data_IF_554153262811
#
_entry.id   IF_554153262811
#
_cell.length_a   1.000
_cell.length_b   1.000
_cell.length_c   1.000
_cell.angle_alpha   90.00
_cell.angle_beta   90.00
_cell.angle_gamma   90.00
#
_symmetry.space_group_name_H-M   'P 1'
#
loop_
_entity.id
_entity.type
_entity.pdbx_description
1 polymer ?
#
# COMPACT_ATOMS: atom_id res chain seq x y z
N UNK A 1 -4.45 -21.90 -5.78
CA UNK A 1 -4.65 -20.60 -6.98
C UNK A 1 -4.51 -19.23 -5.86
N UNK A 2 -4.92 -18.08 -7.05
CA UNK A 2 -4.72 -17.02 -5.95
C UNK A 2 -5.63 -16.14 -6.46
N UNK A 3 -6.56 -15.20 -5.27
CA UNK A 3 -7.77 -14.63 -5.34
C UNK A 3 -7.29 -13.27 -4.64
N UNK A 4 -7.76 -12.01 -5.38
CA UNK A 4 -8.21 -11.15 -5.37
C UNK A 4 -9.53 -10.80 -4.62
N UNK A 5 -9.80 -10.59 -3.17
CA UNK A 5 -11.15 -9.93 -3.02
C UNK A 5 -10.80 -8.55 -2.88
N UNK A 6 -12.05 -7.55 -3.23
CA UNK A 6 -11.97 -6.24 -3.26
C UNK A 6 -13.03 -6.01 -2.27
N UNK A 7 -12.69 -5.17 -1.29
CA UNK A 7 -13.93 -4.71 -0.35
C UNK A 7 -13.68 -2.82 -0.52
N UNK A 8 -14.33 -2.70 -1.66
CA UNK A 8 -15.01 -1.16 -2.27
C UNK A 8 -16.32 -0.55 -1.81
N UNK A 9 -16.58 0.50 -1.16
CA UNK A 9 -17.69 1.15 -0.99
C UNK A 9 -18.07 1.35 -2.36
N UNK A 10 -19.71 1.10 -2.10
CA UNK A 10 -20.58 1.70 -3.45
C UNK A 10 -20.72 3.00 -4.00
N UNK A 11 -19.96 4.26 -3.12
CA UNK A 11 -19.75 5.62 -3.43
C UNK A 11 -18.72 5.70 -3.84
N UNK A 12 -18.72 6.92 -4.69
CA UNK A 12 -17.32 7.29 -5.20
C UNK A 12 -16.81 8.06 -3.99
N UNK A 13 -15.61 7.79 -4.06
CA UNK A 13 -14.49 8.45 -3.19
C UNK A 13 -13.23 8.98 -3.78
N UNK A 14 -13.71 10.68 -4.08
CA UNK A 14 -12.92 11.42 -4.69
C UNK A 14 -11.66 11.76 -3.60
N UNK A 15 -10.14 11.76 -4.92
CA UNK A 15 -9.12 11.98 -4.51
C UNK A 15 -8.12 12.81 -4.53
N UNK A 16 -6.88 13.89 -4.23
CA UNK A 16 -6.56 14.33 -5.19
C UNK A 16 -4.74 13.56 -4.98
N UNK A 17 -4.37 13.65 -6.20
CA UNK A 17 -3.51 12.42 -6.54
C UNK A 17 -3.00 12.39 -8.00
N UNK A 18 -1.85 12.10 -8.55
CA UNK A 18 -1.05 11.44 -9.62
C UNK A 18 -1.63 10.47 -9.99
N UNK A 19 -2.49 10.04 -10.98
CA UNK A 19 -3.26 8.67 -11.36
C UNK A 19 -2.09 8.05 -11.62
N UNK A 20 -1.18 8.24 -12.07
CA UNK A 20 -0.01 7.36 -12.80
C UNK A 20 0.86 6.73 -11.64
N UNK A 21 0.92 8.02 -10.81
CA UNK A 21 1.81 7.13 -9.75
C UNK A 21 0.71 6.44 -8.48
N UNK A 22 -0.23 6.85 -8.35
CA UNK A 22 -1.09 5.73 -7.63
C UNK A 22 -1.05 4.50 -8.18
N UNK A 23 -1.37 4.27 -9.52
CA UNK A 23 -1.24 3.17 -10.51
C UNK A 23 -0.04 1.81 -9.79
N UNK A 24 0.97 2.94 -10.12
CA UNK A 24 2.35 2.47 -9.96
C UNK A 24 2.27 1.88 -8.45
N UNK A 25 2.02 2.48 -7.10
CA UNK A 25 1.81 2.11 -6.46
C UNK A 25 0.84 1.15 -5.62
N UNK A 26 -0.26 0.93 -6.16
CA UNK A 26 -1.12 -0.18 -6.67
C UNK A 26 -0.27 -1.44 -6.82
N UNK A 27 0.14 -1.30 -8.08
CA UNK A 27 0.51 -2.05 -8.40
C UNK A 27 1.77 -2.58 -7.76
N UNK A 28 2.74 -1.86 -7.27
CA UNK A 28 3.45 -2.46 -6.52
C UNK A 28 3.06 -3.26 -5.58
N UNK A 29 2.00 -2.60 -4.49
CA UNK A 29 1.68 -3.16 -2.90
C UNK A 29 1.40 -4.92 -3.27
N UNK A 30 0.12 -4.57 -4.48
CA UNK A 30 -0.45 -5.66 -4.86
C UNK A 30 0.43 -7.26 -5.34
N UNK A 31 1.56 -6.54 -6.30
CA UNK A 31 2.61 -7.33 -6.50
C UNK A 31 3.45 -8.10 -5.33
N UNK A 32 3.55 -6.98 -4.03
CA UNK A 32 4.16 -7.73 -2.95
C UNK A 32 3.13 -8.62 -2.08
N UNK A 33 1.93 -8.29 -2.37
CA UNK A 33 1.09 -9.38 -1.83
C UNK A 33 1.05 -10.73 -2.35
N UNK A 34 0.90 -10.37 -3.31
CA UNK A 34 0.84 -11.86 -3.95
C UNK A 34 2.29 -12.36 -4.35
N UNK A 35 3.24 -12.02 -4.28
CA UNK A 35 4.43 -12.54 -3.95
C UNK A 35 4.97 -13.39 -2.12
N UNK A 36 3.87 -12.63 -1.42
CA UNK A 36 4.08 -12.97 -0.28
C UNK A 36 2.55 -13.97 0.49
N UNK A 37 1.96 -14.49 -0.93
CA UNK A 37 0.95 -15.21 -0.56
C UNK A 37 0.90 -16.26 0.17
N UNK A 38 -0.70 -16.49 1.22
CA UNK A 38 -0.59 -17.34 1.98
C UNK A 38 -0.84 -18.77 1.52
N UNK A 39 -1.30 -19.39 2.40
CA UNK A 39 -1.76 -20.99 2.09
C UNK A 39 -3.38 -20.64 1.51
N UNK A 40 -3.95 -20.15 2.08
CA UNK A 40 -5.42 -19.44 1.58
C UNK A 40 -5.24 -19.29 0.03
N UNK A 41 -4.48 -18.63 -0.52
CA UNK A 41 -4.30 -18.09 -1.86
C UNK A 41 -4.98 -16.41 -1.92
N UNK A 42 -5.26 -15.72 -0.54
CA UNK A 42 -5.91 -14.77 -0.67
C UNK A 42 -5.43 -13.50 -0.38
N UNK A 43 -5.46 -12.31 -1.52
CA UNK A 43 -5.03 -11.39 -0.51
C UNK A 43 -5.93 -10.34 -1.14
N UNK A 44 -6.48 -9.00 -0.62
CA UNK A 44 -7.35 -7.88 0.07
C UNK A 44 -7.41 -6.67 -0.61
N UNK A 45 -7.67 -6.11 -1.84
CA UNK A 45 -7.58 -4.50 -1.25
C UNK A 45 -8.89 -3.94 -1.22
N UNK A 46 -8.65 -3.26 -0.52
CA UNK A 46 -9.74 -2.47 0.96
C UNK A 46 -9.23 -1.16 0.11
N UNK A 47 -10.68 -0.51 0.45
CA UNK A 47 -11.09 1.24 0.25
C UNK A 47 -11.78 2.13 1.40
N UNK A 48 -11.73 2.42 1.68
CA UNK A 48 -13.00 2.97 2.85
C UNK A 48 -12.93 4.52 2.95
N UNK A 49 -13.67 5.34 3.29
CA UNK A 49 -13.32 6.97 3.74
C UNK A 49 -13.21 7.01 5.02
N UNK A 50 -12.44 7.69 5.27
CA UNK A 50 -11.58 8.12 7.08
C UNK A 50 -11.84 9.55 7.06
N UNK A 51 -11.29 9.52 8.27
CA UNK A 51 -11.48 11.49 8.86
C UNK A 51 -10.34 11.81 7.83
N UNK A 52 -9.65 11.97 7.48
CA UNK A 52 -8.35 12.06 6.64
C UNK A 52 -8.15 12.15 4.92
N UNK A 53 -9.45 11.28 4.56
CA UNK A 53 -9.94 11.23 2.91
C UNK A 53 -10.12 9.55 3.02
N UNK A 54 -9.12 8.84 2.12
CA UNK A 54 -9.62 7.71 2.11
C UNK A 54 -8.50 6.82 2.38
N UNK A 55 -8.67 5.62 3.01
CA UNK A 55 -7.80 4.63 3.36
C UNK A 55 -7.87 3.72 2.60
N UNK A 56 -6.77 2.95 2.25
CA UNK A 56 -6.43 2.14 1.14
C UNK A 56 -5.28 1.12 1.92
N UNK A 57 -6.02 -0.20 1.90
CA UNK A 57 -4.84 -1.49 2.49
C UNK A 57 -4.71 -2.60 1.53
N UNK A 58 -3.91 -2.86 1.94
CA UNK A 58 -3.47 -4.49 0.68
C UNK A 58 -3.28 -5.13 1.73
N UNK A 59 -3.86 -6.26 1.64
CA UNK A 59 -3.56 -7.28 3.11
C UNK A 59 -3.41 -8.82 2.52
N UNK A 60 -2.11 -9.56 3.02
CA UNK A 60 -2.14 -10.89 2.71
C UNK A 60 -2.51 -11.80 3.88
N UNK A 61 -2.33 -12.88 3.72
CA UNK A 61 -2.02 -14.19 4.24
C UNK A 61 -0.84 -14.89 4.81
N UNK A 62 0.16 -14.46 4.43
CA UNK A 62 1.30 -14.52 4.30
C UNK A 62 1.85 -15.35 5.69
N UNK A 63 3.49 -15.41 5.47
CA UNK A 63 3.98 -15.47 6.57
C UNK A 63 4.48 -14.39 7.31
N UNK A 64 4.03 -13.27 7.15
CA UNK A 64 4.14 -11.59 7.50
C UNK A 64 5.68 -11.60 8.07
N UNK A 65 5.83 -10.30 8.58
CA UNK A 65 6.95 -9.73 8.81
C UNK A 65 7.65 -9.91 10.54
N UNK A 66 8.84 -10.03 10.58
CA UNK A 66 9.23 -9.58 12.14
C UNK A 66 9.34 -8.47 12.32
N UNK A 67 9.09 -8.34 13.76
CA UNK A 67 9.73 -6.30 14.30
C UNK A 67 10.69 -6.12 13.61
N UNK A 68 12.01 -7.03 14.36
CA UNK A 68 13.19 -6.65 13.75
C UNK A 68 13.35 -6.14 12.13
N UNK A 69 12.60 -6.88 11.17
CA UNK A 69 12.80 -6.44 9.91
C UNK A 69 11.72 -5.24 9.24
N UNK A 70 10.59 -5.20 10.29
CA UNK A 70 9.35 -4.09 10.09
C UNK A 70 10.38 -2.62 9.95
N UNK A 71 11.52 -1.68 10.32
CA UNK A 71 11.68 -0.94 10.05
C UNK A 71 12.30 -0.35 9.03
N UNK A 72 12.71 -1.86 8.42
CA UNK A 72 13.83 -1.49 6.69
C UNK A 72 12.51 -2.29 5.86
N UNK A 73 11.05 -2.40 5.89
CA UNK A 73 11.03 -2.98 4.43
C UNK A 73 10.96 -1.96 3.76
N UNK A 74 11.04 -0.65 3.64
CA UNK A 74 11.01 0.40 2.82
C UNK A 74 11.92 0.49 2.33
N UNK A 75 13.12 0.32 2.68
CA UNK A 75 14.60 0.80 2.32
C UNK A 75 14.89 -0.06 1.23
N UNK A 76 15.57 0.63 0.25
CA UNK A 76 16.19 0.37 -0.93
C UNK A 76 16.73 -0.68 -1.30
N UNK A 77 16.50 -1.67 -2.23
CA UNK A 77 17.39 -3.41 -1.91
C UNK A 77 16.98 -4.15 -0.94
N UNK A 78 15.87 -3.76 -0.16
CA UNK A 78 15.95 -4.88 1.42
C UNK A 78 15.10 -5.84 0.78
N UNK A 79 15.81 -7.30 1.33
CA UNK A 79 14.63 -7.79 1.31
C UNK A 79 14.88 -8.90 2.80
N UNK A 80 13.85 -9.67 3.08
CA UNK A 80 13.49 -10.54 4.55
C UNK A 80 14.43 -12.02 4.10
N UNK A 81 14.83 -12.39 5.22
CA UNK A 81 14.77 -13.75 5.04
C UNK A 81 14.28 -14.46 4.61
N UNK A 82 12.96 -14.19 4.74
CA UNK A 82 11.45 -15.10 3.79
C UNK A 82 11.59 -15.26 1.98
N UNK A 83 12.63 -13.67 1.88
CA UNK A 83 12.54 -13.75 0.38
C UNK A 83 13.80 -13.98 -0.48
N UNK A 84 14.60 -14.75 0.49
CA UNK A 84 15.78 -15.02 0.24
C UNK A 84 15.63 -16.12 -1.03
N UNK A 85 16.55 -15.66 -1.93
CA UNK A 85 16.75 -17.06 -3.24
C UNK A 85 15.35 -16.52 -4.34
N UNK A 86 14.09 -15.46 -4.01
CA UNK A 86 13.31 -14.90 -4.66
C UNK A 86 13.57 -13.85 -5.76
N UNK A 87 13.29 -13.96 -7.12
CA UNK A 87 13.03 -12.53 -8.05
C UNK A 87 12.36 -11.20 -7.06
N UNK A 88 13.32 -10.37 -7.50
CA UNK A 88 12.86 -8.91 -7.24
C UNK A 88 13.68 -7.96 -7.43
N UNK A 89 13.61 -7.03 -7.36
CA UNK A 89 14.85 -5.82 -7.15
C UNK A 89 15.31 -5.54 -5.90
N UNK A 90 13.65 -5.73 -5.20
CA UNK A 90 13.93 -5.03 -3.89
C UNK A 90 13.64 -3.40 -3.53
N UNK A 91 13.17 -3.04 -5.09
CA UNK A 91 12.91 -1.46 -5.40
C UNK A 91 11.46 -1.14 -5.08
N UNK A 92 10.95 -1.78 -5.07
CA UNK A 92 9.39 -1.82 -5.16
C UNK A 92 8.66 -0.83 -3.94
N UNK A 93 8.88 -1.10 -2.85
CA UNK A 93 8.47 -0.58 -1.58
C UNK A 93 9.16 0.70 -1.32
N UNK A 94 10.38 1.12 -2.33
CA UNK A 94 11.17 1.90 -1.56
C UNK A 94 10.78 3.44 -3.10
N UNK A 95 9.89 2.67 -3.81
CA UNK A 95 9.60 3.52 -5.07
C UNK A 95 8.16 4.10 -4.40
N UNK A 96 7.65 3.13 -4.28
CA UNK A 96 6.03 3.09 -3.59
C UNK A 96 6.01 4.29 -1.86
N UNK A 97 7.12 4.37 -1.35
CA UNK A 97 7.63 5.32 0.05
C UNK A 97 7.35 6.74 -0.80
N UNK A 98 8.16 6.51 -1.94
CA UNK A 98 8.85 7.61 -2.21
C UNK A 98 7.80 8.31 -3.18
N UNK A 99 6.84 7.97 -3.90
CA UNK A 99 5.25 8.34 -4.07
C UNK A 99 4.63 8.68 -3.06
N UNK A 100 4.11 7.78 -2.10
CA UNK A 100 3.63 8.97 -0.76
C UNK A 100 3.97 9.77 -0.41
N UNK A 101 5.21 10.03 -0.15
CA UNK A 101 6.13 11.04 0.76
C UNK A 101 5.49 12.29 -0.16
N UNK A 102 6.22 12.38 -1.88
CA UNK A 102 5.69 13.14 -2.43
C UNK A 102 4.43 13.81 -2.59
N UNK A 103 3.04 12.82 -2.54
CA UNK A 103 2.08 13.13 -2.21
C UNK A 103 1.72 13.57 -1.06
N UNK A 104 2.62 13.59 0.22
CA UNK A 104 2.28 13.97 1.25
C UNK A 104 1.07 13.00 2.32
N UNK A 105 1.13 11.68 2.01
CA UNK A 105 0.07 10.74 2.48
C UNK A 105 0.91 10.05 3.32
N UNK A 106 -0.26 9.79 4.48
CA UNK A 106 0.09 8.75 5.81
C UNK A 106 0.44 7.51 5.18
N UNK A 107 1.46 6.84 5.35
CA UNK A 107 1.10 5.23 4.99
C UNK A 107 1.96 4.31 6.12
N UNK A 108 1.55 3.15 6.28
CA UNK A 108 2.56 2.15 7.26
C UNK A 108 1.99 0.47 6.97
N UNK A 109 2.88 -0.29 7.81
CA UNK A 109 2.67 -1.52 7.89
C UNK A 109 1.96 -2.32 9.00
N UNK A 110 1.49 -3.17 8.90
CA UNK A 110 0.76 -3.62 9.80
C UNK A 110 1.21 -5.48 9.88
N UNK A 111 2.39 -6.36 10.75
CA UNK A 111 2.31 -7.45 10.53
C UNK A 111 2.96 -8.10 11.62
N UNK A 112 2.85 -9.47 11.94
CA UNK A 112 3.45 -10.18 12.68
C UNK A 112 3.89 -11.34 11.64
N UNK A 113 4.80 -12.18 12.11
CA UNK A 113 5.28 -13.41 12.43
C UNK A 113 3.44 -14.30 12.26
N UNK A 114 3.35 -15.01 11.48
CA UNK A 114 1.83 -16.20 11.02
C UNK A 114 0.89 -15.69 10.88
N UNK A 115 1.02 -13.96 10.95
CA UNK A 115 -0.13 -13.39 10.93
C UNK A 115 -0.80 -12.32 9.93
N UNK A 116 0.30 -12.70 8.54
CA UNK A 116 -0.10 -11.85 7.56
C UNK A 116 0.43 -10.76 7.19
N UNK A 117 0.06 -9.58 6.48
CA UNK A 117 0.80 -8.43 6.50
C UNK A 117 -0.72 -7.34 5.80
N UNK A 118 -0.37 -6.12 6.05
CA UNK A 118 -2.01 -5.33 5.64
C UNK A 118 -1.05 -4.23 5.25
N UNK A 119 -0.33 -3.45 4.12
CA UNK A 119 0.30 -2.07 3.93
C UNK A 119 -1.40 -0.99 4.12
N UNK A 120 -1.04 -0.07 4.25
CA UNK A 120 -1.86 0.55 3.98
C UNK A 120 -1.35 2.39 3.77
N UNK A 121 -2.18 3.19 3.47
CA UNK A 121 -1.60 4.21 3.15
C UNK A 121 -3.39 5.01 2.89
N UNK A 122 -3.36 6.59 3.29
CA UNK A 122 -4.41 7.73 3.39
C UNK A 122 -4.00 9.11 2.45
N UNK A 123 -5.14 8.46 1.34
CA UNK A 123 -5.21 9.57 0.14
C UNK A 123 -6.12 10.68 0.81
N UNK A 124 -5.15 11.81 1.20
CA UNK A 124 -6.01 13.15 1.99
C UNK A 124 -7.51 13.74 0.60
N UNK A 125 -8.26 13.88 1.35
CA UNK A 125 -9.21 14.79 0.80
C UNK A 125 -8.21 16.09 0.03
N UNK A 126 -8.88 16.54 -0.84
CA UNK A 126 -8.64 17.72 -1.41
C UNK A 126 -8.43 18.75 -0.38
N UNK A 127 -7.28 19.51 -0.21
CA UNK A 127 -6.66 20.34 0.83
C UNK A 127 -7.72 21.49 0.65
N UNK A 128 -8.31 21.79 2.12
CA UNK A 128 -8.86 22.94 2.21
C UNK A 128 -9.08 24.28 1.20
N UNK A 129 -7.37 24.60 0.53
CA UNK A 129 -7.03 25.41 0.28
C UNK A 129 -7.28 24.98 -1.37
N UNK A 130 -7.35 23.29 -1.55
CA UNK A 130 -7.42 23.11 -3.32
C UNK A 130 -8.30 23.86 -4.45
N UNK A 131 -9.08 24.07 -3.54
CA UNK A 131 -10.21 24.64 -4.05
C UNK A 131 -10.12 25.90 -4.35
N UNK A 132 -9.54 26.66 -3.18
CA UNK A 132 -9.17 28.31 -3.55
C UNK A 132 -8.07 28.02 -4.60
N UNK A 133 -7.20 28.09 -4.65
CA UNK A 133 -6.06 27.21 -5.41
C UNK A 133 -6.34 27.42 -7.03
N UNK A 134 -7.50 26.11 -6.78
CA UNK A 134 -7.88 26.40 -8.49
C UNK A 134 -8.67 27.38 -8.74
N UNK A 135 -9.16 28.02 -7.77
CA UNK A 135 -10.20 29.16 -7.90
C UNK A 135 -9.07 30.80 -8.39
N UNK A 136 -7.83 30.53 -7.86
CA UNK A 136 -7.09 31.44 -8.18
C UNK A 136 -6.39 31.83 -9.82
N UNK A 137 -6.51 30.58 -9.78
CA UNK A 137 -6.07 30.33 -11.31
C UNK A 137 -7.09 30.72 -12.45
#
# INVERSE_FOLDING_TARGET
GRQLQLELPDEELPVYADPNMMQRALHNLLGNAMHHIGKDGIFILRAQRCTEGVRIEVEDHGPGISADDLPYIFDRYYRSRSDAGKQGTGLGLSITKAIFQQHGFRFGVQSAIGMGTTFWFIMNDLPANAAEMAGQE
#
